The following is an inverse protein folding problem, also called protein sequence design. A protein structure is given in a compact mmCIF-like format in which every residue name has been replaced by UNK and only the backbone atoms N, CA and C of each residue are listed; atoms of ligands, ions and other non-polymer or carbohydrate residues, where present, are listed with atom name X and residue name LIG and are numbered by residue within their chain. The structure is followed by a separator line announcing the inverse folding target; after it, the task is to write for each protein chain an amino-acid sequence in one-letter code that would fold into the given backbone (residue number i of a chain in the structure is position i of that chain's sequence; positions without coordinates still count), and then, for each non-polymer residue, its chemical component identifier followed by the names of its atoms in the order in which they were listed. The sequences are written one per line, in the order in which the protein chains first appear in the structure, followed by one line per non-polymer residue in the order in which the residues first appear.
data_IF_867136711700
#
_entry.id   IF_867136711700
#
_cell.length_a   1.000
_cell.length_b   1.000
_cell.length_c   1.000
_cell.angle_alpha   90.00
_cell.angle_beta   90.00
_cell.angle_gamma   90.00
#
_symmetry.space_group_name_H-M   'P 1'
#
loop_
_entity.id
_entity.type
_entity.pdbx_description
1 polymer ?
#
# COMPACT_ATOMS: atom_id res chain seq x y z
N UNK A 1 -7.44 -1.23 33.42
CA UNK A 1 -8.14 -0.28 31.97
C UNK A 1 -7.21 -1.41 30.84
N UNK A 2 -8.33 -2.26 30.69
CA UNK A 2 -7.38 -3.68 29.54
C UNK A 2 -8.34 -3.11 27.91
N UNK A 3 -7.38 -2.74 27.55
CA UNK A 3 -8.06 -2.44 25.34
C UNK A 3 -7.46 -3.66 25.03
N UNK A 4 -8.32 -4.96 25.43
CA UNK A 4 -8.74 -6.43 25.03
C UNK A 4 -9.99 -6.56 24.09
N UNK A 5 -10.85 -5.27 23.63
CA UNK A 5 -11.34 -5.64 22.61
C UNK A 5 -10.73 -5.06 20.95
N UNK A 6 -9.41 -3.91 21.28
CA UNK A 6 -9.23 -3.30 20.01
C UNK A 6 -8.35 -4.49 19.50
N UNK A 7 -7.60 -5.35 19.90
CA UNK A 7 -7.13 -6.55 18.97
C UNK A 7 -7.89 -7.35 18.58
N UNK A 8 -9.24 -7.88 18.91
CA UNK A 8 -9.84 -7.78 17.62
C UNK A 8 -11.25 -7.68 16.86
N UNK A 9 -10.75 -6.50 17.13
CA UNK A 9 -11.28 -5.85 15.78
C UNK A 9 -10.90 -5.22 14.62
N UNK A 10 -9.43 -5.29 14.41
CA UNK A 10 -8.49 -5.18 13.70
C UNK A 10 -8.12 -6.28 13.02
N UNK A 11 -7.13 -5.73 11.74
CA UNK A 11 -6.68 -7.07 10.70
C UNK A 11 -5.88 -6.41 10.76
N UNK A 12 -4.80 -6.97 10.78
CA UNK A 12 -3.13 -7.00 10.47
C UNK A 12 -2.13 -7.61 9.82
N UNK A 13 -2.14 -6.91 8.10
CA UNK A 13 -1.77 -7.50 6.95
C UNK A 13 -0.38 -7.02 6.65
N UNK A 14 0.53 -8.00 6.30
CA UNK A 14 1.87 -7.75 6.49
C UNK A 14 2.40 -7.41 4.80
N UNK A 15 2.62 -6.31 4.66
CA UNK A 15 3.49 -6.03 3.24
C UNK A 15 4.69 -5.99 2.73
N UNK A 16 5.06 -6.41 1.69
CA UNK A 16 6.40 -5.96 1.23
C UNK A 16 6.23 -5.24 0.50
N UNK A 17 7.54 -4.28 0.52
CA UNK A 17 7.74 -2.87 -0.13
C UNK A 17 9.49 -3.28 -0.65
N UNK A 18 10.04 -2.64 -1.44
CA UNK A 18 11.03 -2.27 -1.86
C UNK A 18 11.70 -1.06 -2.52
N UNK A 19 12.40 -0.50 -1.98
CA UNK A 19 13.11 0.62 -2.21
C UNK A 19 14.49 0.38 -3.35
N UNK A 20 14.39 0.86 -4.50
CA UNK A 20 15.92 1.05 -4.58
C UNK A 20 16.72 2.05 -4.90
N UNK A 21 18.02 1.92 -4.40
CA UNK A 21 18.65 3.40 -4.12
C UNK A 21 20.13 3.35 -5.25
N UNK A 22 20.50 4.41 -5.66
CA UNK A 22 21.93 4.66 -6.17
C UNK A 22 22.09 6.18 -6.26
N UNK A 23 23.40 5.87 -5.24
CA UNK A 23 24.12 7.14 -4.83
C UNK A 23 23.48 7.82 -3.76
N UNK A 24 23.11 7.10 -2.51
CA UNK A 24 22.10 7.27 -1.90
C UNK A 24 20.80 7.82 -1.98
N UNK A 25 20.52 7.89 -3.43
CA UNK A 25 19.49 8.47 -3.48
C UNK A 25 18.00 7.46 -4.17
N UNK A 26 16.70 7.32 -3.66
CA UNK A 26 15.94 6.49 -3.97
C UNK A 26 15.56 6.90 -5.50
N UNK A 27 15.77 5.83 -6.22
CA UNK A 27 15.27 5.71 -7.71
C UNK A 27 13.47 5.21 -7.94
N UNK A 28 12.92 4.32 -7.16
CA UNK A 28 11.78 3.25 -7.22
C UNK A 28 11.25 2.64 -6.06
N UNK A 29 10.13 2.92 -6.01
CA UNK A 29 9.46 2.23 -4.60
C UNK A 29 8.61 1.14 -5.47
N UNK A 30 8.60 -0.01 -5.13
CA UNK A 30 7.70 -1.35 -5.53
C UNK A 30 6.83 -2.08 -4.20
N UNK A 31 5.84 -2.25 -4.41
CA UNK A 31 5.26 -2.96 -3.64
C UNK A 31 5.57 -4.45 -4.08
N UNK A 32 5.84 -5.62 -3.34
CA UNK A 32 6.45 -6.86 -4.01
C UNK A 32 5.00 -7.73 -3.78
N UNK A 33 4.78 -7.53 -2.44
CA UNK A 33 3.48 -8.60 -2.25
C UNK A 33 2.68 -7.60 -1.28
N UNK A 34 1.17 -7.78 -0.73
CA UNK A 34 -0.10 -7.76 0.35
C UNK A 34 -0.14 -8.87 -0.09
N UNK A 35 0.03 -9.84 1.43
CA UNK A 35 -0.22 -10.94 2.05
C UNK A 35 -1.29 -10.89 2.71
N UNK A 36 -2.69 -11.05 1.53
CA UNK A 36 -4.06 -10.94 2.65
C UNK A 36 -4.79 -12.16 0.86
N UNK A 37 -5.12 -13.27 1.26
CA UNK A 37 -5.25 -13.74 0.61
C UNK A 37 -6.78 -13.88 -0.10
N UNK A 38 -7.70 -13.48 1.26
CA UNK A 38 -8.96 -12.83 0.84
C UNK A 38 -9.50 -11.99 0.45
N UNK A 39 -8.75 -10.97 0.23
CA UNK A 39 -8.63 -9.50 -0.24
C UNK A 39 -8.79 -8.94 -1.44
N UNK A 40 -10.33 -8.70 -2.04
CA UNK A 40 -10.23 -8.50 -3.21
C UNK A 40 -9.47 -7.69 -4.47
N UNK A 41 -9.06 -7.49 -5.25
CA UNK A 41 -7.88 -6.87 -5.90
C UNK A 41 -7.99 -5.13 -5.61
N UNK A 42 -9.32 -4.54 -5.69
CA UNK A 42 -9.34 -3.11 -5.12
C UNK A 42 -8.89 -3.15 -3.25
N UNK A 43 -9.18 -4.20 -2.71
CA UNK A 43 -8.59 -3.86 -1.58
C UNK A 43 -6.86 -4.04 -1.43
N UNK A 44 -6.56 -5.10 -2.02
CA UNK A 44 -5.16 -5.23 -2.15
C UNK A 44 -4.44 -4.21 -2.63
N UNK A 45 -4.89 -3.74 -4.03
CA UNK A 45 -4.25 -2.24 -4.41
C UNK A 45 -4.43 -0.83 -3.51
N UNK A 46 -5.26 -1.10 -2.70
CA UNK A 46 -6.01 0.17 -1.48
C UNK A 46 -4.64 0.21 -0.33
N UNK A 47 -4.41 -1.22 0.36
CA UNK A 47 -3.36 -1.89 0.82
C UNK A 47 -2.18 -1.54 0.34
N UNK A 48 -1.53 -1.61 -0.74
CA UNK A 48 -0.62 -1.78 -1.29
C UNK A 48 -0.59 0.02 -1.71
N UNK A 49 -1.29 0.59 -2.09
CA UNK A 49 -0.59 2.24 -2.20
C UNK A 49 -0.16 2.86 -0.53
N UNK A 50 -1.46 2.05 0.45
CA UNK A 50 -0.76 2.66 2.04
C UNK A 50 0.83 1.79 2.05
N UNK A 51 0.84 1.06 2.03
CA UNK A 51 2.82 0.67 1.90
C UNK A 51 3.31 1.27 1.71
N UNK A 52 2.94 1.61 -0.30
CA UNK A 52 3.85 2.41 -0.92
C UNK A 52 4.01 3.74 0.22
N UNK A 53 2.97 4.56 0.40
CA UNK A 53 3.09 5.90 1.22
C UNK A 53 3.93 5.41 2.06
N UNK A 54 3.70 4.64 3.00
CA UNK A 54 4.76 4.54 4.20
C UNK A 54 5.82 3.83 4.08
N UNK A 55 6.17 3.59 2.99
CA UNK A 55 8.01 3.16 2.48
C UNK A 55 8.43 4.71 1.81
N UNK A 56 7.49 5.42 1.13
CA UNK A 56 8.05 6.35 0.45
C UNK A 56 8.25 7.90 1.63
N UNK A 57 7.35 7.67 2.99
CA UNK A 57 8.06 8.73 4.05
C UNK A 57 9.48 8.09 4.86
N UNK A 58 9.73 6.65 4.45
CA UNK A 58 10.64 6.29 5.38
C UNK A 58 11.92 6.33 4.37
N UNK A 59 11.78 6.45 3.00
CA UNK A 59 13.19 6.66 1.87
C UNK A 59 14.34 7.20 2.21
N UNK A 60 14.56 8.62 3.01
CA UNK A 60 15.51 9.56 3.04
C UNK A 60 16.00 9.00 4.73
N UNK A 61 15.06 8.24 5.27
CA UNK A 61 16.19 7.71 6.51
C UNK A 61 17.13 7.07 6.60
N UNK A 62 18.29 7.82 7.31
CA UNK A 62 19.31 7.28 7.69
C UNK A 62 19.79 5.96 7.49
N UNK A 63 18.95 5.08 8.26
CA UNK A 63 18.80 3.90 9.29
C UNK A 63 19.03 2.85 7.50
N UNK A 64 18.31 3.04 6.66
CA UNK A 64 17.87 2.37 5.39
C UNK A 64 18.20 2.49 4.03
N UNK A 65 19.13 4.04 3.62
CA UNK A 65 19.35 4.40 3.20
C UNK A 65 20.65 3.48 2.44
N UNK A 66 20.69 2.62 1.54
CA UNK A 66 21.55 2.39 1.10
C UNK A 66 22.62 2.96 -0.14
N UNK A 67 24.00 2.91 -0.37
CA UNK A 67 24.45 3.66 -1.45
C UNK A 67 24.34 3.40 -2.84
N UNK A 68 24.26 1.94 -2.76
CA UNK A 68 23.83 1.22 -4.26
C UNK A 68 22.90 -0.27 -3.20
N UNK A 69 21.82 -0.61 -4.41
CA UNK A 69 21.18 -1.65 -4.18
C UNK A 69 19.50 -1.29 -3.66
N UNK A 70 18.91 -2.66 -3.09
CA UNK A 70 17.46 -2.49 -3.26
C UNK A 70 17.27 -2.65 -1.37
N UNK A 71 16.61 -1.98 -0.77
CA UNK A 71 16.35 -2.40 0.78
C UNK A 71 14.73 -2.52 0.55
N UNK A 72 14.95 -3.94 1.31
CA UNK A 72 13.39 -4.22 1.27
C UNK A 72 12.95 -4.31 2.56
N UNK A 73 11.43 -3.63 2.65
CA UNK A 73 10.99 -2.98 3.74
C UNK A 73 9.31 -4.04 4.17
N UNK A 74 9.90 -4.49 5.08
CA UNK A 74 8.58 -5.37 5.54
C UNK A 74 8.00 -4.61 6.73
N UNK A 75 6.63 -4.68 6.24
CA UNK A 75 5.60 -4.02 7.64
C UNK A 75 4.45 -4.53 7.58
N UNK A 76 3.86 -4.27 8.65
CA UNK A 76 2.06 -4.60 9.32
C UNK A 76 1.34 -3.23 8.82
N UNK A 77 0.58 -3.41 8.62
CA UNK A 77 -0.96 -2.30 8.09
C UNK A 77 -1.77 -2.98 8.92
N UNK A 78 -2.19 -2.14 9.68
CA UNK A 78 -3.25 -2.44 11.19
C UNK A 78 -4.29 -1.75 10.02
N UNK A 79 -5.53 -2.28 10.06
CA UNK A 79 -6.78 -1.74 9.55
C UNK A 79 -8.17 -2.63 10.32
N UNK A 80 -8.78 -1.47 10.71
CA UNK A 80 -10.00 -2.08 11.63
C UNK A 80 -10.99 -2.60 10.80
N UNK A 81 -11.95 -3.77 11.23
CA UNK A 81 -12.87 -4.93 10.25
C UNK A 81 -13.76 -3.91 10.01
N UNK A 82 -14.28 -3.15 10.32
CA UNK A 82 -15.25 -2.42 10.27
C UNK A 82 -14.64 -1.29 9.21
N UNK A 83 -13.79 -0.81 8.44
CA UNK A 83 -13.06 -0.28 7.88
C UNK A 83 -12.48 -1.06 6.72
N UNK A 84 -11.84 -2.28 6.84
CA UNK A 84 -11.41 -3.05 5.65
C UNK A 84 -13.21 -3.46 5.08
N UNK A 85 -14.18 -3.76 5.82
CA UNK A 85 -15.58 -4.50 5.34
C UNK A 85 -16.00 -3.00 3.88
N UNK A 86 -15.71 -2.26 4.64
CA UNK A 86 -15.89 -0.26 4.29
C UNK A 86 -15.07 -0.66 2.47
N UNK A 87 -14.13 -1.20 2.48
CA UNK A 87 -13.19 -1.20 1.28
C UNK A 87 -14.04 -1.94 -0.06
N UNK A 88 -14.93 -1.33 -0.63
CA UNK A 88 -15.72 -2.63 -1.59
C UNK A 88 -15.33 -1.04 -2.61
N UNK A 89 -15.35 -1.83 -4.13
CA UNK A 89 -15.26 -1.11 -5.39
C UNK A 89 -16.22 0.06 -5.26
N UNK A 90 -16.11 1.08 -4.95
CA UNK A 90 -17.58 2.23 -5.71
C UNK A 90 -17.01 1.88 -6.87
N UNK A 91 -18.10 1.06 -7.49
CA UNK A 91 -18.37 1.10 -8.97
C UNK A 91 -17.72 2.84 -9.53
N UNK A 92 -16.49 2.61 -10.54
CA UNK A 92 -15.98 4.05 -10.45
C UNK A 92 -16.55 3.84 -12.34
N UNK A 93 -18.41 4.77 -11.73
CA UNK A 93 -18.15 5.30 -13.13
C UNK A 93 -18.07 6.63 -13.77
N UNK A 94 -16.50 6.84 -13.58
CA UNK A 94 -15.89 7.94 -13.69
C UNK A 94 -14.47 7.66 -15.19
N UNK A 95 -14.16 6.47 -15.32
CA UNK A 95 -13.04 6.41 -16.45
C UNK A 95 -14.09 5.88 -17.69
N UNK A 96 -15.27 5.63 -17.56
CA UNK A 96 -15.76 5.65 -19.35
C UNK A 96 -16.48 6.93 -19.66
N UNK A 97 -16.71 7.91 -19.06
CA UNK A 97 -17.16 9.02 -19.64
C UNK A 97 -15.49 10.07 -20.47
N UNK A 98 -13.98 9.79 -20.19
CA UNK A 98 -13.12 10.40 -21.08
C UNK A 98 -12.88 9.22 -22.01
N UNK A 99 -13.36 8.03 -22.35
CA UNK A 99 -13.07 7.60 -23.54
C UNK A 99 -14.17 7.98 -24.60
N UNK A 100 -14.76 8.03 -23.90
CA UNK A 100 -16.33 8.85 -24.94
C UNK A 100 -16.00 9.99 -25.46
N UNK A 101 -15.14 10.95 -24.74
CA UNK A 101 -14.70 12.12 -25.05
C UNK A 101 -13.59 12.64 -26.06
N UNK A 102 -12.67 11.66 -26.14
CA UNK A 102 -10.97 11.08 -27.23
C UNK A 102 -11.48 10.73 -28.48
N UNK A 103 -12.59 9.84 -28.65
CA UNK A 103 -12.75 9.61 -30.27
C UNK A 103 -13.88 10.45 -30.96
N UNK A 104 -14.33 12.13 -30.14
CA UNK A 104 -15.08 12.79 -30.91
C UNK A 104 -14.15 14.29 -31.40
N UNK A 105 -13.13 14.15 -31.14
CA UNK A 105 -12.21 14.90 -31.63
C UNK A 105 -10.84 14.23 -32.74
#
# INVERSE_FOLDING_TARGET
MAQVGYQKDSLQIKVYTEIDYQNFMPQAIRVKKVFCDYCTKFQKEQIGNEAYRRTFLVRNNRKFRLEKGSFRHAMYIRIAKKDFARLKEENQMQDSILTINEQRN
#
